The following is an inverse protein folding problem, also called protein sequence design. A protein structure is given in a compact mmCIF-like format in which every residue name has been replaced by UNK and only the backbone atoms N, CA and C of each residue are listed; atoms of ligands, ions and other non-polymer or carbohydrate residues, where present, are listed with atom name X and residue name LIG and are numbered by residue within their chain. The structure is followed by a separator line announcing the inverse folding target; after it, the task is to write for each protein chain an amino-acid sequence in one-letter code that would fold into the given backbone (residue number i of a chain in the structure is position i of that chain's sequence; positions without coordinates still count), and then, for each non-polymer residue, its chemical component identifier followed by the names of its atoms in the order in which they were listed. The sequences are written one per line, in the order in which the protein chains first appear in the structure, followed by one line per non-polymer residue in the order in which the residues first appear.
data_IF_307494057684
#
_entry.id   IF_307494057684
#
_cell.length_a   1.000
_cell.length_b   1.000
_cell.length_c   1.000
_cell.angle_alpha   90.00
_cell.angle_beta   90.00
_cell.angle_gamma   90.00
#
_symmetry.space_group_name_H-M   'P 1'
#
loop_
_entity.id
_entity.type
_entity.pdbx_description
1 polymer ?
#
# COMPACT_ATOMS: atom_id res chain seq x y z
N UNK A 1 10.67 -11.59 10.33
CA UNK A 1 10.60 -10.43 9.52
C UNK A 1 9.74 -10.79 8.17
N UNK A 2 8.62 -9.77 8.23
CA UNK A 2 8.19 -9.93 6.79
C UNK A 2 9.00 -9.76 5.83
N UNK A 3 8.90 -11.00 4.52
CA UNK A 3 9.80 -10.22 3.48
C UNK A 3 8.56 -9.70 2.70
N UNK A 4 9.11 -9.16 1.30
CA UNK A 4 8.84 -8.42 0.76
C UNK A 4 7.29 -8.92 -0.08
N UNK A 5 7.53 -10.04 -0.34
CA UNK A 5 6.28 -10.86 -0.54
C UNK A 5 5.23 -10.90 -0.08
N UNK A 6 5.93 -11.41 1.03
CA UNK A 6 4.66 -11.13 1.79
C UNK A 6 3.86 -9.96 2.67
N UNK A 7 4.65 -9.01 2.06
CA UNK A 7 3.80 -7.46 2.47
C UNK A 7 2.96 -7.73 1.63
N UNK A 8 3.50 -7.49 -0.11
CA UNK A 8 3.18 -7.55 -0.98
C UNK A 8 1.76 -8.10 -1.34
N UNK A 9 1.69 -9.62 -0.55
CA UNK A 9 0.44 -10.46 -0.64
C UNK A 9 -0.35 -9.45 0.15
N UNK A 10 -0.04 -9.06 1.65
CA UNK A 10 -0.97 -8.43 2.68
C UNK A 10 -1.40 -6.98 1.64
N UNK A 11 -0.76 -6.53 1.03
CA UNK A 11 -1.46 -5.05 0.69
C UNK A 11 -1.78 -5.34 -0.62
N UNK A 12 -2.10 -6.57 -1.14
CA UNK A 12 -3.04 -7.08 -2.50
C UNK A 12 -4.14 -7.48 -1.85
N UNK A 13 -4.20 -7.75 -0.99
CA UNK A 13 -5.33 -8.19 -0.06
C UNK A 13 -5.70 -7.39 -0.16
N UNK A 14 -5.38 -6.22 0.73
CA UNK A 14 -6.07 -4.99 1.52
C UNK A 14 -6.30 -4.42 0.17
N UNK A 15 -5.94 -3.94 -0.73
CA UNK A 15 -6.12 -3.32 -1.82
C UNK A 15 -7.70 -3.44 -2.67
N UNK A 16 -7.77 -5.41 -2.77
CA UNK A 16 -8.68 -5.47 -3.57
C UNK A 16 -9.59 -5.49 -2.58
N UNK A 17 -9.63 -5.51 -1.48
CA UNK A 17 -10.84 -5.79 -0.52
C UNK A 17 -11.51 -4.27 -0.39
N UNK A 18 -10.56 -3.34 -0.18
CA UNK A 18 -10.92 -1.86 0.39
C UNK A 18 -11.59 -1.22 -1.43
N UNK A 19 -11.10 -1.42 -2.52
CA UNK A 19 -11.06 -0.88 -3.71
C UNK A 19 -11.72 -1.77 -4.88
N UNK A 20 -11.79 -3.14 -4.60
CA UNK A 20 -12.79 -4.40 -5.34
C UNK A 20 -11.87 -4.37 -6.71
N UNK A 21 -10.54 -4.40 -6.47
CA UNK A 21 -9.33 -4.72 -7.58
C UNK A 21 -9.58 -6.22 -7.63
N UNK A 22 -8.73 -6.76 -8.98
CA UNK A 22 -8.80 -7.93 -9.36
C UNK A 22 -7.13 -8.10 -9.09
N UNK A 23 -6.74 -9.35 -7.63
CA UNK A 23 -5.36 -9.61 -7.91
C UNK A 23 -4.44 -9.57 -8.65
N UNK A 24 -4.75 -9.63 -9.61
CA UNK A 24 -3.78 -9.85 -10.75
C UNK A 24 -3.16 -8.67 -11.44
N UNK A 25 -4.03 -7.56 -11.44
CA UNK A 25 -3.72 -6.49 -11.16
C UNK A 25 -2.51 -5.52 -10.67
N UNK A 26 -2.68 -5.84 -9.02
CA UNK A 26 -1.85 -5.31 -8.37
C UNK A 26 -0.83 -6.63 -8.06
N UNK A 27 0.25 -5.11 -9.25
CA UNK A 27 1.60 -6.32 -9.11
C UNK A 27 2.58 -4.96 -8.78
N UNK A 28 4.05 -5.51 -8.08
CA UNK A 28 4.70 -4.30 -7.72
C UNK A 28 4.89 -3.01 -8.68
N UNK A 29 4.71 -3.33 -10.17
CA UNK A 29 5.24 -2.09 -10.97
C UNK A 29 3.84 -1.48 -11.55
N UNK A 30 2.25 -1.81 -10.64
CA UNK A 30 1.53 -0.97 -10.61
C UNK A 30 1.23 0.42 -9.99
N UNK A 31 0.75 1.42 -11.05
CA UNK A 31 0.93 2.59 -9.78
C UNK A 31 -0.13 2.71 -10.02
N UNK A 32 -0.17 3.49 -8.79
CA UNK A 32 -1.74 3.24 -7.64
C UNK A 32 -3.01 4.28 -8.62
N UNK A 33 -2.70 5.53 -8.84
CA UNK A 33 -3.62 6.24 -9.68
C UNK A 33 -3.45 6.22 -11.16
N UNK A 34 -2.79 5.53 -11.56
CA UNK A 34 -3.03 5.33 -13.48
C UNK A 34 -3.76 4.06 -13.72
N UNK A 35 -3.01 3.27 -12.85
CA UNK A 35 -3.49 1.55 -13.40
C UNK A 35 -4.57 1.29 -12.55
N UNK A 36 -4.41 1.80 -11.13
CA UNK A 36 -5.33 1.32 -10.55
C UNK A 36 -6.57 2.13 -9.85
N UNK A 37 -6.54 2.94 -10.61
CA UNK A 37 -7.75 4.45 -10.28
C UNK A 37 -7.68 4.51 -9.16
N UNK A 38 -6.67 4.53 -8.00
CA UNK A 38 -7.02 4.98 -6.91
C UNK A 38 -7.08 6.65 -7.02
N UNK A 39 -7.84 7.65 -6.60
CA UNK A 39 -7.97 9.08 -6.20
C UNK A 39 -7.06 9.11 -4.60
N UNK A 40 -6.97 10.34 -4.47
CA UNK A 40 -6.37 11.30 -2.66
C UNK A 40 -7.58 10.85 -2.34
N UNK A 41 -8.89 10.98 -2.60
CA UNK A 41 -9.57 10.62 -1.33
C UNK A 41 -9.37 8.81 -0.94
N UNK A 42 -9.16 8.03 -1.96
CA UNK A 42 -9.10 6.62 -1.29
C UNK A 42 -7.76 6.64 -0.51
N UNK A 43 -6.87 7.49 -0.90
CA UNK A 43 -5.12 7.24 0.07
C UNK A 43 -5.42 7.35 1.33
N UNK A 44 -6.36 8.27 2.01
CA UNK A 44 -6.97 8.44 3.10
C UNK A 44 -7.19 6.69 3.79
N UNK A 45 -7.97 6.31 2.92
CA UNK A 45 -8.38 4.60 3.76
C UNK A 45 -7.22 4.05 3.66
N UNK A 46 -6.32 3.85 2.30
CA UNK A 46 -5.00 3.51 2.53
C UNK A 46 -3.74 3.50 3.47
N UNK A 47 -4.02 4.83 3.83
CA UNK A 47 -3.11 5.33 5.17
C UNK A 47 -3.76 4.55 6.25
N UNK A 48 -4.73 4.78 6.97
CA UNK A 48 -5.72 3.96 7.58
C UNK A 48 -5.61 2.89 7.89
N UNK A 49 -5.02 1.99 6.79
CA UNK A 49 -4.92 0.61 6.65
C UNK A 49 -3.64 0.10 7.19
N UNK A 50 -2.43 1.08 6.49
CA UNK A 50 -1.38 0.39 7.05
C UNK A 50 -0.92 0.96 8.38
N UNK A 51 -1.66 1.80 8.88
CA UNK A 51 -1.32 2.58 10.39
C UNK A 51 -1.74 0.93 11.39
N UNK A 52 -2.82 0.17 10.72
CA UNK A 52 -3.48 -0.66 11.45
C UNK A 52 -2.76 -1.93 11.17
N UNK A 53 -1.92 -2.04 10.18
CA UNK A 53 -0.85 -3.24 9.91
C UNK A 53 0.11 -3.45 10.53
N UNK A 54 0.54 -2.02 10.58
CA UNK A 54 2.00 -1.53 11.04
C UNK A 54 2.01 -1.23 12.58
N UNK A 55 0.88 -0.46 13.23
CA UNK A 55 1.35 -0.40 14.56
C UNK A 55 1.57 1.34 14.64
N UNK A 56 2.26 1.75 13.60
CA UNK A 56 2.50 3.06 13.48
C UNK A 56 2.19 4.14 12.84
N UNK A 57 2.40 5.36 13.18
CA UNK A 57 1.58 6.12 12.47
C UNK A 57 2.13 6.87 11.09
N UNK A 58 1.26 6.81 10.49
CA UNK A 58 1.60 7.02 8.61
C UNK A 58 0.98 8.95 8.61
N UNK A 59 2.20 9.25 7.68
CA UNK A 59 1.90 10.85 7.67
C UNK A 59 1.86 11.15 6.56
N UNK A 60 1.16 12.21 5.65
CA UNK A 60 0.79 12.28 4.35
C UNK A 60 2.22 12.26 3.65
N UNK A 61 3.74 13.12 4.18
CA UNK A 61 4.53 12.67 3.76
C UNK A 61 5.30 11.40 3.04
N UNK A 62 4.95 10.15 3.99
CA UNK A 62 5.16 9.19 4.05
C UNK A 62 4.66 8.26 2.22
N UNK A 63 3.16 9.06 2.05
CA UNK A 63 2.91 8.98 1.26
C UNK A 63 3.31 10.00 -0.20
N UNK A 64 3.92 10.62 0.13
CA UNK A 64 4.26 11.76 -1.09
C UNK A 64 4.82 11.31 -2.20
N UNK A 65 5.95 9.88 -2.00
CA UNK A 65 6.70 9.69 -3.06
C UNK A 65 6.28 8.07 -3.65
N UNK A 66 4.70 8.10 -2.56
CA UNK A 66 4.55 6.49 -3.20
C UNK A 66 3.93 6.36 -4.37
N UNK A 67 4.17 6.12 -5.50
CA UNK A 67 3.70 6.12 -6.63
C UNK A 67 3.21 4.40 -7.66
N UNK A 68 3.56 3.43 -6.96
CA UNK A 68 3.56 2.30 -7.33
C UNK A 68 3.23 1.34 -5.94
N UNK A 69 3.20 0.07 -6.47
CA UNK A 69 2.53 -0.76 -5.45
C UNK A 69 3.86 -0.87 -4.61
N UNK A 70 4.82 -1.17 -5.14
CA UNK A 70 6.41 -1.58 -4.82
C UNK A 70 6.69 -0.48 -3.66
N UNK A 71 6.39 1.27 -4.47
CA UNK A 71 6.76 1.95 -3.20
C UNK A 71 6.07 1.62 -2.28
N UNK A 72 4.68 1.27 -1.78
CA UNK A 72 4.14 1.02 -0.84
C UNK A 72 4.77 0.10 0.21
N UNK A 73 5.26 -0.98 -0.93
CA UNK A 73 5.83 -2.33 0.16
C UNK A 73 6.80 -1.58 1.10
N UNK A 74 7.62 -0.40 0.11
CA UNK A 74 9.25 -0.21 0.63
C UNK A 74 8.57 0.63 1.83
N UNK A 75 7.33 1.21 1.75
CA UNK A 75 7.26 2.19 3.29
C UNK A 75 6.80 1.17 3.98
N UNK A 76 5.83 0.18 4.06
CA UNK A 76 5.85 -0.94 5.18
C UNK A 76 7.13 -1.49 5.47
N UNK A 77 7.87 -1.74 4.47
CA UNK A 77 8.87 -2.55 5.36
C UNK A 77 9.66 -1.08 6.47
N UNK A 78 9.77 0.01 6.13
CA UNK A 78 10.65 0.91 7.19
C UNK A 78 9.69 1.04 7.92
N UNK A 79 8.23 1.34 7.85
CA UNK A 79 7.27 1.50 9.14
C UNK A 79 7.67 -0.05 10.57
N UNK A 80 7.41 -1.23 9.85
CA UNK A 80 7.36 -2.39 10.08
C UNK A 80 9.20 -2.64 11.14
N UNK A 81 9.94 -1.60 10.25
CA UNK A 81 11.60 -2.09 11.09
C UNK A 81 11.53 -0.63 12.63
N UNK A 82 10.72 0.16 12.29
CA UNK A 82 10.57 1.28 13.26
C UNK A 82 10.33 0.86 14.46
#
# INVERSE_FOLDING_TARGET
MQSDDEILDRIRGTLVQLFQLEPADVTPAARLYEDLEIDSIDVVDLMDEVQRHTGQKVTPEDFRSVRTVGDLVAVMQRLLRA
#
